data_IF_569502931405
#
_entry.id   IF_569502931405
#
_cell.length_a   1.000
_cell.length_b   1.000
_cell.length_c   1.000
_cell.angle_alpha   90.00
_cell.angle_beta   90.00
_cell.angle_gamma   90.00
#
_symmetry.space_group_name_H-M   'P 1'
#
loop_
_entity.id
_entity.type
_entity.pdbx_description
1 polymer ?
#
# COMPACT_ATOMS: atom_id res chain seq x y z
N UNK A 1 -39.03 -5.80 19.18
CA UNK A 1 -37.47 -5.01 19.06
C UNK A 1 -36.94 -5.30 17.88
N UNK A 2 -37.23 -4.46 17.01
CA UNK A 2 -36.19 -4.47 15.58
C UNK A 2 -34.63 -4.02 16.15
N UNK A 3 -34.08 -5.39 15.92
CA UNK A 3 -31.94 -5.36 16.03
C UNK A 3 -32.03 -4.94 14.83
N UNK A 4 -31.31 -3.48 15.23
CA UNK A 4 -30.44 -2.73 14.06
C UNK A 4 -29.08 -3.69 13.59
N UNK A 5 -29.18 -4.31 12.36
CA UNK A 5 -27.86 -4.98 12.30
C UNK A 5 -26.86 -3.85 12.21
N UNK A 6 -26.03 -3.99 12.89
CA UNK A 6 -24.73 -2.88 12.85
C UNK A 6 -24.05 -3.26 11.61
N UNK A 7 -23.98 -2.39 10.23
CA UNK A 7 -23.27 -2.60 9.32
C UNK A 7 -21.66 -3.10 9.64
N UNK A 8 -21.36 -4.11 9.25
CA UNK A 8 -19.82 -4.65 9.14
C UNK A 8 -18.68 -3.39 9.11
N UNK A 9 -18.46 -2.92 9.84
CA UNK A 9 -17.45 -1.79 9.63
C UNK A 9 -16.04 -2.99 9.13
N UNK A 10 -16.03 -2.74 7.81
CA UNK A 10 -14.92 -2.94 7.15
C UNK A 10 -13.53 -2.57 7.16
N UNK A 11 -13.59 -1.81 8.28
CA UNK A 11 -12.23 -1.31 9.04
C UNK A 11 -10.90 -2.34 8.89
N UNK A 12 -11.70 -3.47 9.49
CA UNK A 12 -10.68 -4.59 9.65
C UNK A 12 -10.05 -5.76 8.99
N UNK A 13 -10.92 -5.36 7.84
CA UNK A 13 -10.58 -6.22 6.38
C UNK A 13 -10.41 -5.48 5.35
N UNK A 14 -9.70 -4.39 5.24
CA UNK A 14 -9.71 -3.55 4.18
C UNK A 14 -8.26 -4.02 3.93
N UNK A 15 -7.30 -4.71 3.86
CA UNK A 15 -5.79 -4.85 3.81
C UNK A 15 -6.14 -6.72 3.29
N UNK A 16 -6.77 -7.30 3.81
CA UNK A 16 -6.94 -8.77 3.56
C UNK A 16 -7.47 -9.04 2.62
N UNK A 17 -8.67 -8.25 2.39
CA UNK A 17 -9.88 -7.95 1.32
C UNK A 17 -9.14 -7.68 0.36
N UNK A 18 -8.12 -6.47 -0.14
CA UNK A 18 -7.64 -6.02 -1.69
C UNK A 18 -6.17 -7.10 -1.86
N UNK A 19 -6.54 -7.74 -0.72
CA UNK A 19 -4.79 -9.05 -0.86
C UNK A 19 -5.92 -9.76 -1.85
N UNK A 20 -6.60 -10.52 -0.82
CA UNK A 20 -7.31 -11.40 -1.70
C UNK A 20 -7.67 -11.09 -3.51
N UNK A 21 -8.46 -9.67 -3.59
CA UNK A 21 -8.65 -9.29 -4.51
C UNK A 21 -7.19 -9.57 -5.62
N UNK A 22 -6.59 -9.17 -5.31
CA UNK A 22 -5.26 -8.94 -6.00
C UNK A 22 -4.55 -10.91 -6.81
N UNK A 23 -4.62 -11.23 -5.84
CA UNK A 23 -4.24 -12.92 -5.79
C UNK A 23 -5.27 -13.52 -6.87
N UNK A 24 -6.61 -13.15 -6.48
CA UNK A 24 -7.98 -13.71 -7.50
C UNK A 24 -7.22 -13.03 -8.88
N UNK A 25 -7.45 -11.82 -9.14
CA UNK A 25 -6.97 -11.25 -10.23
C UNK A 25 -4.95 -11.72 -11.31
N UNK A 26 -4.02 -11.87 -10.04
CA UNK A 26 -2.91 -13.06 -11.19
C UNK A 26 -3.09 -14.38 -11.18
N UNK A 27 -4.15 -15.00 -10.34
CA UNK A 27 -4.52 -16.43 -10.52
C UNK A 27 -5.10 -16.54 -12.07
N UNK A 28 -5.89 -15.26 -12.13
CA UNK A 28 -6.53 -15.50 -13.35
C UNK A 28 -5.96 -14.82 -14.40
N UNK A 29 -4.71 -14.17 -14.37
CA UNK A 29 -3.94 -13.70 -15.32
C UNK A 29 -4.34 -11.91 -15.64
N UNK A 30 -5.56 -11.49 -14.94
CA UNK A 30 -6.22 -10.59 -14.99
C UNK A 30 -5.31 -9.20 -14.56
N UNK A 31 -4.26 -9.51 -14.13
CA UNK A 31 -3.30 -8.76 -13.86
C UNK A 31 -2.73 -7.19 -14.68
N UNK A 32 -2.63 -8.09 -15.88
CA UNK A 32 -2.32 -7.51 -17.54
C UNK A 32 -3.61 -6.17 -17.22
N UNK A 33 -4.33 -6.64 -17.08
CA UNK A 33 -5.66 -5.28 -17.61
C UNK A 33 -5.52 -4.35 -16.56
N UNK A 34 -5.04 -4.28 -15.23
CA UNK A 34 -4.75 -3.66 -14.36
C UNK A 34 -4.05 -2.35 -15.20
N UNK A 35 -4.96 -1.19 -14.89
CA UNK A 35 -3.98 0.05 -15.05
C UNK A 35 -3.68 0.58 -13.97
N UNK A 36 -2.39 1.01 -14.19
CA UNK A 36 -1.39 1.85 -13.59
C UNK A 36 -1.42 3.06 -13.82
N UNK A 37 -1.65 4.38 -12.77
CA UNK A 37 -1.42 5.44 -13.43
C UNK A 37 -0.93 6.51 -12.59
N UNK A 38 0.26 7.04 -13.61
CA UNK A 38 1.02 8.03 -12.73
C UNK A 38 0.91 9.36 -12.66
N UNK A 39 0.97 10.42 -11.88
CA UNK A 39 0.39 11.75 -11.91
C UNK A 39 1.26 12.63 -12.99
N UNK A 40 1.44 12.38 -14.30
CA UNK A 40 1.28 13.39 -15.35
C UNK A 40 1.06 12.79 -16.57
N UNK A 41 -0.81 12.10 -16.31
CA UNK A 41 -1.53 11.53 -17.26
C UNK A 41 -0.67 10.22 -17.78
N UNK A 42 0.37 9.80 -17.88
CA UNK A 42 0.93 8.35 -17.98
C UNK A 42 0.27 7.19 -17.82
N UNK A 43 0.09 6.33 -18.24
CA UNK A 43 -0.87 5.36 -17.99
C UNK A 43 0.12 3.63 -18.49
N UNK A 44 0.03 3.03 -17.73
CA UNK A 44 0.88 1.54 -17.88
C UNK A 44 -0.11 0.33 -17.40
N UNK A 45 0.25 -0.52 -17.55
CA UNK A 45 -0.51 -1.97 -17.32
C UNK A 45 0.43 -2.18 -15.75
N UNK A 46 0.01 -2.69 -14.79
CA UNK A 46 0.40 -3.65 -14.00
C UNK A 46 1.69 -4.52 -14.25
N UNK A 47 1.10 -4.96 -15.30
CA UNK A 47 2.13 -6.16 -16.28
C UNK A 47 3.76 -5.71 -16.84
N UNK A 48 2.74 -4.32 -17.25
CA UNK A 48 4.37 -3.68 -18.03
C UNK A 48 5.16 -2.94 -17.11
N UNK A 49 4.41 -2.18 -15.86
CA UNK A 49 5.25 -1.71 -14.57
C UNK A 49 5.78 -2.73 -14.00
N UNK A 50 5.42 -3.90 -13.72
CA UNK A 50 6.56 -5.21 -13.61
C UNK A 50 7.38 -5.33 -14.04
N UNK A 51 7.25 -5.60 -15.34
CA UNK A 51 8.44 -6.04 -16.31
C UNK A 51 9.09 -4.92 -16.04
N UNK A 52 9.23 -3.88 -16.06
CA UNK A 52 9.71 -2.72 -16.22
C UNK A 52 10.65 -1.68 -15.24
N UNK A 53 10.26 -3.14 -13.74
CA UNK A 53 11.17 -2.80 -13.01
C UNK A 53 11.75 -4.68 -12.72
N UNK A 54 11.76 -5.02 -13.43
CA UNK A 54 12.45 -6.64 -13.70
C UNK A 54 11.83 -7.44 -12.31
N UNK A 55 10.49 -7.15 -12.13
CA UNK A 55 9.97 -8.35 -11.49
C UNK A 55 9.80 -9.79 -12.50
N UNK A 56 10.01 -11.08 -11.62
CA UNK A 56 9.08 -12.09 -12.40
C UNK A 56 8.04 -12.70 -12.72
N UNK A 57 7.45 -13.20 -13.53
CA UNK A 57 6.03 -13.76 -13.97
C UNK A 57 5.39 -14.40 -12.54
N UNK A 58 6.05 -15.12 -11.99
CA UNK A 58 5.67 -15.37 -10.89
C UNK A 58 5.14 -14.95 -9.27
N UNK A 59 4.13 -13.77 -9.30
CA UNK A 59 4.04 -13.12 -8.57
C UNK A 59 3.36 -13.79 -7.20
N UNK A 60 3.22 -13.05 -6.09
CA UNK A 60 2.60 -13.54 -4.92
C UNK A 60 2.22 -12.30 -4.38
N UNK A 61 1.20 -12.09 -3.64
CA UNK A 61 0.68 -10.88 -2.43
C UNK A 61 0.58 -11.68 -1.35
N UNK A 62 0.93 -10.49 -0.34
CA UNK A 62 0.63 -10.77 1.47
C UNK A 62 -0.10 -9.40 2.09
N UNK A 63 -0.55 -9.67 3.00
CA UNK A 63 -0.82 -8.48 3.55
C UNK A 63 -0.38 -7.90 4.81
N UNK A 64 -0.34 -6.95 5.47
CA UNK A 64 0.37 -6.69 6.45
C UNK A 64 1.82 -6.95 6.78
N UNK A 65 2.50 -6.66 6.08
CA UNK A 65 3.48 -6.55 5.79
C UNK A 65 4.76 -6.20 6.52
N UNK A 66 5.45 -6.49 7.34
CA UNK A 66 6.20 -5.43 8.23
C UNK A 66 7.58 -4.82 7.60
N UNK A 67 8.15 -3.64 7.33
CA UNK A 67 8.97 -3.07 7.10
C UNK A 67 10.52 -3.93 8.40
N UNK A 68 11.41 -4.87 7.49
CA UNK A 68 12.44 -5.27 8.68
C UNK A 68 13.76 -3.73 8.95
N UNK A 69 13.59 -3.25 7.59
CA UNK A 69 15.29 -2.17 7.57
C UNK A 69 14.95 -1.21 7.08
N UNK A 70 15.26 -0.43 7.18
CA UNK A 70 15.67 1.07 6.25
C UNK A 70 17.16 1.02 6.45
N UNK A 71 17.57 1.35 4.93
CA UNK A 71 19.01 1.51 5.11
C UNK A 71 19.48 2.78 4.36
N UNK A 72 19.89 3.89 4.83
CA UNK A 72 20.24 5.38 4.46
C UNK A 72 21.53 5.29 4.40
N UNK A 73 22.00 5.15 3.22
CA UNK A 73 23.80 5.53 2.79
C UNK A 73 23.93 4.06 3.42
N UNK A 74 25.22 4.15 4.67
CA UNK A 74 25.66 2.81 5.44
C UNK A 74 25.45 2.91 6.64
N UNK A 75 24.07 3.18 6.89
CA UNK A 75 23.27 3.34 8.46
C UNK A 75 22.33 2.57 8.02
N UNK A 76 22.11 1.10 9.34
CA UNK A 76 20.92 0.68 9.11
C UNK A 76 19.99 1.38 10.37
N UNK A 77 18.29 1.46 10.06
CA UNK A 77 17.95 1.78 10.73
C UNK A 77 16.20 1.30 10.83
N UNK A 78 15.81 0.67 12.18
CA UNK A 78 14.53 0.08 12.51
C UNK A 78 13.29 1.33 11.93
N UNK A 79 12.12 0.97 12.15
CA UNK A 79 10.78 1.43 11.94
C UNK A 79 10.01 1.81 13.40
N UNK A 80 9.43 2.68 13.43
CA UNK A 80 8.99 2.82 14.45
C UNK A 80 7.56 2.06 14.70
N UNK A 81 7.19 1.49 15.66
CA UNK A 81 5.67 1.12 15.71
C UNK A 81 5.69 -0.42 14.85
N UNK A 82 4.37 -0.77 15.10
CA UNK A 82 3.90 -1.92 13.66
C UNK A 82 4.18 -1.10 12.38
N UNK A 83 5.00 -0.71 11.93
CA UNK A 83 4.87 0.10 10.56
C UNK A 83 4.89 -1.26 9.69
N UNK A 84 3.65 -1.10 8.74
CA UNK A 84 3.21 -2.48 8.30
C UNK A 84 2.54 -1.52 6.27
N UNK A 85 3.14 -2.48 5.45
CA UNK A 85 2.65 -1.80 4.28
C UNK A 85 2.07 -2.56 4.21
N UNK A 86 0.13 -1.95 3.44
CA UNK A 86 -0.81 -2.31 3.52
C UNK A 86 -1.06 -3.69 2.83
N UNK A 87 -0.48 -3.97 1.70
CA UNK A 87 -0.16 -5.28 0.94
C UNK A 87 1.11 -5.08 0.00
N UNK A 88 2.27 -6.50 -0.01
CA UNK A 88 3.48 -6.33 -0.49
C UNK A 88 3.22 -7.65 -2.22
N UNK A 89 3.18 -6.77 -3.12
CA UNK A 89 3.38 -7.59 -3.97
C UNK A 89 4.55 -8.31 -4.83
N UNK A 90 5.08 -9.42 -4.47
CA UNK A 90 6.22 -9.85 -4.30
C UNK A 90 7.00 -10.72 -5.54
N UNK A 91 7.96 -10.87 -5.80
CA UNK A 91 8.62 -12.30 -6.43
C UNK A 91 9.60 -12.48 -5.53
N UNK A 92 10.23 -13.42 -5.64
CA UNK A 92 11.32 -14.19 -5.23
C UNK A 92 12.39 -13.47 -4.59
N UNK A 93 12.49 -12.07 -5.20
CA UNK A 93 13.75 -11.34 -5.29
C UNK A 93 13.69 -9.76 -5.07
N UNK A 94 12.22 -9.53 -5.00
CA UNK A 94 11.65 -7.86 -4.55
C UNK A 94 10.46 -8.20 -4.43
N UNK A 95 9.83 -6.72 -3.65
CA UNK A 95 8.42 -6.56 -3.36
C UNK A 95 8.78 -5.46 -3.42
N UNK A 96 6.97 -4.85 -4.15
CA UNK A 96 6.38 -3.79 -4.39
C UNK A 96 5.34 -3.30 -3.27
N UNK A 97 5.77 -2.36 -2.58
CA UNK A 97 4.15 -2.04 -1.82
C UNK A 97 3.80 -1.53 -2.50
N UNK A 98 2.12 -1.50 -1.60
CA UNK A 98 1.10 -1.12 -1.49
C UNK A 98 0.69 -0.41 -0.86
N UNK A 99 -0.17 0.89 -0.82
CA UNK A 99 -0.90 1.36 0.33
C UNK A 99 -2.50 1.27 0.01
N UNK A 100 -2.95 1.34 0.84
CA UNK A 100 -5.14 1.10 0.58
C UNK A 100 -5.58 2.11 1.44
N UNK A 101 -6.42 3.30 0.31
CA UNK A 101 -6.47 4.82 1.00
C UNK A 101 -8.00 4.50 0.36
N UNK A 102 -9.24 4.09 1.04
CA UNK A 102 -10.74 3.87 0.51
C UNK A 102 -11.12 5.04 0.90
N UNK A 103 -11.10 5.96 2.39
CA UNK A 103 -11.24 7.39 2.69
C UNK A 103 -11.61 8.13 1.54
N UNK A 104 -13.09 8.67 1.37
CA UNK A 104 -12.85 9.87 0.72
C UNK A 104 -13.15 11.17 1.79
N UNK A 105 -13.06 11.13 2.50
CA UNK A 105 -13.28 12.56 3.58
C UNK A 105 -11.03 12.54 3.93
N UNK A 106 -10.80 13.77 3.91
CA UNK A 106 -9.41 14.07 4.59
C UNK A 106 -8.14 13.68 3.30
N UNK A 107 -9.12 13.71 2.43
CA UNK A 107 -8.25 12.88 1.07
C UNK A 107 -7.84 14.62 -0.14
N UNK A 108 -7.92 15.50 0.37
CA UNK A 108 -7.49 16.81 -0.56
C UNK A 108 -6.18 16.65 -0.61
N UNK A 109 -5.54 17.29 -1.52
CA UNK A 109 -3.66 17.01 -1.85
C UNK A 109 -3.22 17.32 -0.50
N UNK A 110 -3.32 19.23 -0.01
CA UNK A 110 -2.76 19.68 0.97
C UNK A 110 -3.31 18.69 2.38
N UNK A 111 -3.98 18.06 2.42
CA UNK A 111 -4.21 16.75 3.53
C UNK A 111 -3.60 15.71 3.30
N UNK A 112 -3.66 15.27 2.37
CA UNK A 112 -2.86 14.07 2.06
C UNK A 112 -1.60 14.26 2.28
N UNK A 113 -0.90 15.52 1.64
CA UNK A 113 0.43 15.88 1.82
C UNK A 113 0.84 16.18 3.65
N UNK A 114 0.27 16.64 3.97
CA UNK A 114 0.26 16.80 5.74
C UNK A 114 0.14 15.48 6.48
N UNK A 115 -0.96 14.85 5.79
CA UNK A 115 -0.81 13.32 6.63
C UNK A 115 0.21 12.11 6.53
N UNK A 116 0.28 12.23 4.95
CA UNK A 116 1.37 11.01 4.53
C UNK A 116 2.24 11.16 3.44
N UNK A 117 2.58 12.38 3.54
CA UNK A 117 3.42 12.99 2.70
C UNK A 117 4.69 14.00 3.46
N UNK A 118 5.03 14.07 4.62
CA UNK A 118 5.39 15.04 5.64
C UNK A 118 6.89 14.01 5.82
N UNK A 119 8.34 14.42 5.47
CA UNK A 119 9.33 13.79 5.79
C UNK A 119 9.48 12.78 6.97
N UNK A 120 9.79 11.90 6.64
CA UNK A 120 10.34 10.79 7.93
C UNK A 120 11.75 11.61 8.51
N UNK A 121 11.56 11.00 10.07
CA UNK A 121 12.46 11.20 10.86
C UNK A 121 13.01 10.71 11.66
N UNK A 122 14.35 10.66 11.83
CA UNK A 122 15.31 9.87 12.90
C UNK A 122 14.30 10.03 14.45
N UNK A 123 14.06 9.36 14.70
CA UNK A 123 13.67 9.16 16.37
C UNK A 123 14.87 9.20 17.28
N UNK A 124 14.59 9.07 18.87
CA UNK A 124 15.74 9.35 19.34
C UNK A 124 15.94 8.01 20.37
N UNK A 125 15.54 6.87 19.70
CA UNK A 125 15.43 5.49 20.18
C UNK A 125 16.85 4.97 20.09
N UNK A 126 17.40 3.81 20.32
CA UNK A 126 18.45 3.17 20.92
C UNK A 126 18.46 1.51 20.38
N UNK A 127 18.49 0.97 19.81
CA UNK A 127 18.80 1.51 18.22
C UNK A 127 17.84 2.09 17.34
N UNK A 128 18.46 3.53 16.66
CA UNK A 128 17.81 4.44 16.18
C UNK A 128 16.84 4.03 15.23
N UNK A 129 15.52 4.35 15.35
CA UNK A 129 14.74 4.13 14.36
C UNK A 129 14.12 5.22 13.39
N UNK A 130 13.18 5.11 12.44
CA UNK A 130 12.76 6.27 11.14
C UNK A 130 11.27 6.24 12.01
N UNK A 131 10.67 7.54 12.22
CA UNK A 131 9.35 7.84 12.24
C UNK A 131 8.66 8.32 11.17
N UNK A 132 7.76 8.19 10.47
CA UNK A 132 6.76 8.47 9.67
C UNK A 132 5.75 7.56 9.29
N UNK A 133 4.67 7.85 8.18
CA UNK A 133 3.81 7.46 7.83
C UNK A 133 4.45 6.29 6.79
N UNK A 134 4.12 4.87 6.34
CA UNK A 134 4.53 4.34 5.51
C UNK A 134 4.44 4.50 3.55
N UNK A 135 3.48 5.75 3.17
CA UNK A 135 3.53 6.42 2.20
C UNK A 135 4.35 7.30 2.35
N UNK A 136 5.28 8.01 3.35
CA UNK A 136 6.39 8.54 3.09
C UNK A 136 7.64 7.81 3.16
N UNK A 137 7.21 6.66 4.02
CA UNK A 137 8.56 5.80 3.53
C UNK A 137 9.09 4.87 2.25
N UNK A 138 7.77 4.72 1.75
CA UNK A 138 8.11 4.11 0.34
C UNK A 138 7.91 5.39 -0.98
N UNK A 139 7.59 6.59 -0.72
CA UNK A 139 7.86 7.69 -1.43
C UNK A 139 9.50 8.30 -0.92
N UNK A 140 10.31 7.47 -0.21
CA UNK A 140 11.56 7.67 0.28
C UNK A 140 11.77 8.89 0.75
N UNK A 141 10.88 9.79 1.73
CA UNK A 141 10.85 11.30 2.04
C UNK A 141 11.83 11.15 3.39
N UNK A 142 12.90 11.71 3.59
CA UNK A 142 13.60 11.57 4.72
C UNK A 142 14.39 12.26 4.81
N UNK A 143 14.14 13.47 5.77
CA UNK A 143 15.33 13.92 6.24
C UNK A 143 16.59 14.13 6.37
N UNK A 144 17.59 14.60 6.29
CA UNK A 144 19.16 14.21 6.47
C UNK A 144 19.03 14.01 7.56
N UNK A 145 19.66 12.86 8.34
CA UNK A 145 19.66 12.71 9.77
C UNK A 145 20.81 13.23 10.89
N UNK A 146 21.82 14.09 9.55
CA UNK A 146 22.80 14.59 9.76
C UNK A 146 23.17 15.97 10.39
N UNK A 147 22.22 16.63 9.46
CA UNK A 147 21.75 17.76 9.51
C UNK A 147 20.65 18.70 9.26
N UNK A 148 19.92 19.96 9.42
CA UNK A 148 19.15 20.28 9.10
C UNK A 148 18.72 20.60 7.89
N UNK A 149 19.01 19.41 7.05
CA UNK A 149 18.79 19.92 5.27
C UNK A 149 18.53 18.50 5.12
N UNK A 150 17.66 19.16 3.58
CA UNK A 150 16.61 17.55 3.21
C UNK A 150 17.66 16.86 2.47
N UNK A 151 17.73 15.65 2.59
CA UNK A 151 18.37 14.41 1.97
C UNK A 151 18.89 14.91 0.81
N UNK A 152 20.04 14.70 0.24
CA UNK A 152 20.28 15.30 -0.93
C UNK A 152 20.11 14.07 -2.13
N UNK A 153 20.59 14.36 -3.44
CA UNK A 153 19.82 13.72 -4.35
C UNK A 153 21.00 12.10 -4.45
N UNK A 154 22.15 12.36 -4.14
CA UNK A 154 23.04 11.38 -3.74
C UNK A 154 22.77 10.62 -3.00
N UNK A 155 22.05 10.71 -2.01
CA UNK A 155 21.75 9.54 -0.34
C UNK A 155 21.15 8.40 -1.35
N UNK A 156 21.41 7.13 -0.81
CA UNK A 156 20.72 6.14 -1.29
C UNK A 156 19.99 5.84 -0.07
N UNK A 157 18.70 5.04 0.10
CA UNK A 157 17.74 4.30 0.70
C UNK A 157 17.72 3.40 0.35
N UNK A 158 17.56 2.38 0.62
CA UNK A 158 17.53 0.67 0.76
C UNK A 158 16.66 0.44 1.58
N UNK A 159 15.07 -0.32 1.24
CA UNK A 159 14.03 -0.58 2.08
C UNK A 159 13.96 -1.79 1.87
N UNK A 160 14.07 -2.92 3.01
CA UNK A 160 13.75 -4.12 2.75
C UNK A 160 12.53 -4.61 3.94
N UNK A 161 11.62 -5.68 3.46
CA UNK A 161 10.48 -6.04 4.44
C UNK A 161 10.42 -7.54 4.88
N UNK A 162 9.84 -7.88 5.55
CA UNK A 162 9.71 -9.53 5.82
C UNK A 162 8.64 -10.14 5.21
N UNK A 163 9.48 -11.11 4.19
CA UNK A 163 8.46 -12.31 3.07
C UNK A 163 8.94 -13.31 3.59
N UNK A 164 8.16 -14.76 3.34
CA UNK A 164 8.16 -15.89 3.47
C UNK A 164 9.42 -16.08 4.65
N UNK A 165 9.79 -15.32 5.41
CA UNK A 165 10.60 -15.02 6.76
C UNK A 165 12.29 -15.03 6.34
N UNK A 166 12.12 -13.83 5.03
CA UNK A 166 13.64 -13.77 4.60
C UNK A 166 13.30 -12.19 4.25
N UNK A 167 14.56 -10.82 4.38
CA UNK A 167 14.53 -10.20 4.19
C UNK A 167 14.49 -9.53 2.58
N UNK A 168 13.40 -9.00 2.15
CA UNK A 168 13.49 -8.90 0.83
C UNK A 168 13.52 -7.25 0.47
N UNK A 169 14.66 -7.28 -0.39
CA UNK A 169 14.68 -5.88 -1.01
C UNK A 169 13.17 -5.57 -1.98
N UNK A 170 12.84 -3.72 -1.32
CA UNK A 170 11.56 -3.07 -2.14
C UNK A 170 12.38 -2.47 -3.54
N UNK A 171 11.51 -2.37 -4.23
CA UNK A 171 11.33 -1.82 -5.56
C UNK A 171 11.50 0.05 -5.15
N UNK A 172 12.05 0.50 -6.12
CA UNK A 172 11.78 1.80 -5.66
C UNK A 172 10.39 2.85 -6.13
N UNK A 173 9.71 2.15 -7.33
CA UNK A 173 8.57 1.89 -7.38
C UNK A 173 7.42 1.33 -6.62
N UNK A 174 6.29 1.78 -6.40
CA UNK A 174 5.14 1.58 -5.31
C UNK A 174 3.89 1.99 -5.57
N UNK A 175 2.79 1.48 -5.13
CA UNK A 175 1.29 1.56 -5.66
C UNK A 175 0.61 2.07 -4.33
N UNK A 176 -0.55 2.63 -4.93
CA UNK A 176 -1.60 3.65 -3.91
C UNK A 176 -2.97 3.40 -4.27
N UNK A 177 -3.69 2.49 -4.01
CA UNK A 177 -4.73 2.06 -4.10
C UNK A 177 -5.99 2.89 -3.48
N UNK A 178 -6.57 3.88 -4.51
CA UNK A 178 -8.02 4.87 -4.09
C UNK A 178 -9.44 4.76 -4.82
N UNK A 179 -10.19 5.43 -4.09
CA UNK A 179 -11.45 5.91 -4.72
C UNK A 179 -11.32 6.69 -6.14
N UNK A 180 -12.21 6.66 -6.99
CA UNK A 180 -12.22 6.74 -8.30
C UNK A 180 -12.50 7.98 -7.84
N UNK A 181 -13.47 8.75 -6.99
CA UNK A 181 -13.70 9.81 -6.35
C UNK A 181 -12.68 10.77 -6.07
N UNK A 182 -11.55 10.03 -4.91
CA UNK A 182 -10.69 10.73 -5.11
C UNK A 182 -9.63 11.04 -6.29
N UNK A 183 -9.23 10.18 -6.92
CA UNK A 183 -8.67 10.22 -7.80
C UNK A 183 -8.68 11.24 -8.85
N UNK A 184 -10.22 11.25 -9.40
CA UNK A 184 -10.83 12.25 -10.08
C UNK A 184 -10.76 13.71 -9.38
N UNK A 185 -10.83 14.02 -8.50
CA UNK A 185 -10.41 15.23 -7.82
C UNK A 185 -9.29 15.99 -7.58
N UNK A 186 -8.30 14.76 -7.33
CA UNK A 186 -6.72 15.00 -7.40
C UNK A 186 -5.93 15.47 -9.05
N UNK A 187 -6.68 14.35 -10.36
CA UNK A 187 -7.05 14.90 -11.93
C UNK A 187 -7.36 16.29 -12.10
N UNK A 188 -8.90 16.56 -11.78
CA UNK A 188 -9.61 17.54 -12.14
C UNK A 188 -9.04 19.18 -11.22
N UNK A 189 -8.36 19.38 -10.38
CA UNK A 189 -7.87 20.23 -9.42
C UNK A 189 -6.30 20.29 -9.99
N UNK A 190 -6.06 19.60 -10.94
CA UNK A 190 -4.14 19.89 -11.77
C UNK A 190 -2.84 20.07 -10.35
N UNK A 191 -3.73 19.61 -9.15
CA UNK A 191 -3.12 20.00 -7.96
C UNK A 191 -3.01 18.42 -7.06
N UNK A 192 -2.76 17.60 -7.99
CA UNK A 192 -2.61 15.84 -7.79
C UNK A 192 -1.56 16.31 -6.27
N UNK A 193 -1.19 15.56 -4.70
CA UNK A 193 0.16 15.23 -4.50
C UNK A 193 1.07 15.42 -5.30
N UNK A 194 2.51 15.72 -4.80
CA UNK A 194 3.79 15.40 -5.41
C UNK A 194 3.98 14.51 -4.69
N UNK A 195 3.77 12.78 -5.49
CA UNK A 195 4.62 11.67 -5.05
C UNK A 195 5.36 10.95 -6.11
N UNK A 196 6.54 10.20 -5.33
CA UNK A 196 7.37 10.23 -6.66
C UNK A 196 7.56 8.53 -6.36
N UNK A 197 7.77 7.99 -8.09
CA UNK A 197 7.50 7.03 -8.57
C UNK A 197 6.13 5.91 -7.91
N UNK A 198 5.15 6.86 -7.68
CA UNK A 198 4.10 5.91 -7.31
C UNK A 198 3.00 6.12 -8.41
N UNK A 199 1.99 4.58 -8.29
CA UNK A 199 1.44 4.55 -9.36
C UNK A 199 -0.27 4.48 -8.73
N UNK A 200 -1.11 4.88 -9.06
CA UNK A 200 -2.04 4.96 -8.35
C UNK A 200 -3.35 3.90 -9.41
N UNK A 201 -3.82 2.98 -8.32
CA UNK A 201 -4.61 2.12 -8.41
C UNK A 201 -6.26 2.56 -7.99
N UNK A 202 -6.96 2.56 -9.38
CA UNK A 202 -8.14 2.73 -9.19
C UNK A 202 -9.03 1.64 -8.38
N UNK A 203 -9.95 1.52 -7.54
CA UNK A 203 -10.02 0.92 -6.72
C UNK A 203 -11.53 -0.16 -7.00
N UNK A 204 -12.62 1.27 -7.65
CA UNK A 204 -13.84 0.44 -8.42
C UNK A 204 -13.34 -0.53 -10.02
N UNK A 205 -12.11 0.21 -10.51
CA UNK A 205 -11.37 -0.55 -11.55
C UNK A 205 -11.50 -1.79 -11.33
N UNK A 206 -10.34 -1.71 -10.32
CA UNK A 206 -10.29 -3.06 -10.03
C UNK A 206 -11.52 -4.29 -9.71
N UNK A 207 -12.35 -3.95 -9.43
CA UNK A 207 -13.46 -4.78 -8.70
C UNK A 207 -14.30 -4.82 -9.90
N UNK A 208 -14.47 -4.16 -10.70
CA UNK A 208 -14.78 -3.84 -11.79
C UNK A 208 -14.48 -5.45 -13.12
N UNK A 209 -12.70 -5.40 -12.70
CA UNK A 209 -12.17 -6.34 -13.63
C UNK A 209 -12.34 -7.66 -12.98
N UNK A 210 -12.51 -7.80 -11.40
CA UNK A 210 -12.33 -8.88 -10.99
C UNK A 210 -14.26 -9.52 -11.32
N UNK A 211 -15.00 -8.89 -11.71
CA UNK A 211 -16.18 -9.29 -11.86
C UNK A 211 -17.68 -8.57 -11.37
N UNK A 212 -17.18 -7.46 -11.15
CA UNK A 212 -17.91 -6.82 -10.50
C UNK A 212 -18.33 -6.88 -8.82
N UNK A 213 -19.59 -6.48 -8.17
CA UNK A 213 -20.33 -6.53 -7.03
C UNK A 213 -20.45 -7.92 -6.73
N UNK A 214 -20.72 -8.79 -7.47
CA UNK A 214 -20.96 -10.47 -7.26
C UNK A 214 -19.85 -10.71 -6.80
N UNK A 215 -18.75 -10.88 -7.32
CA UNK A 215 -17.23 -11.19 -7.11
C UNK A 215 -16.83 -10.57 -5.94
N UNK A 216 -17.15 -9.69 -6.00
CA UNK A 216 -16.34 -8.85 -4.43
C UNK A 216 -16.94 -8.87 -3.45
N UNK A 217 -18.58 -9.37 -3.17
CA UNK A 217 -19.18 -9.80 -2.00
C UNK A 217 -19.13 -10.86 -1.81
N UNK A 218 -18.63 -12.09 -3.10
CA UNK A 218 -18.68 -12.67 -2.34
C UNK A 218 -16.97 -13.15 -2.07
N UNK A 219 -15.82 -12.79 -2.38
CA UNK A 219 -15.07 -12.84 -1.28
C UNK A 219 -14.94 -11.91 0.04
N UNK A 220 -15.69 -10.79 0.43
CA UNK A 220 -16.27 -9.94 1.08
C UNK A 220 -16.53 -10.83 1.94
N UNK A 221 -17.49 -11.99 2.02
CA UNK A 221 -18.53 -13.01 2.44
C UNK A 221 -17.65 -14.08 2.97
N UNK A 222 -16.30 -14.66 2.21
CA UNK A 222 -15.06 -15.43 2.52
C UNK A 222 -14.60 -14.99 3.32
N UNK A 223 -13.89 -13.80 3.32
CA UNK A 223 -13.09 -13.29 4.44
C UNK A 223 -14.23 -13.10 5.59
N UNK A 224 -14.83 -12.64 5.46
CA UNK A 224 -16.13 -12.31 6.98
C UNK A 224 -16.41 -13.51 8.13
N UNK A 225 -16.52 -14.62 6.85
CA UNK A 225 -17.25 -16.08 7.56
C UNK A 225 -18.67 -15.97 7.45
N UNK A 226 -19.26 -17.10 7.62
CA UNK A 226 -20.92 -16.69 7.28
C UNK A 226 -21.56 -16.87 8.73
N UNK A 227 -20.79 -16.96 10.00
CA UNK A 227 -21.09 -17.68 10.91
C UNK A 227 -20.77 -16.60 12.29
N UNK A 228 -20.85 -15.40 12.35
CA UNK A 228 -20.43 -14.95 13.57
C UNK A 228 -21.77 -15.11 14.93
N UNK A 229 -22.66 -15.96 15.25
CA UNK A 229 -23.05 -15.93 15.84
C UNK A 229 -22.91 -17.32 16.58
N UNK A 230 -22.09 -18.20 15.71
CA UNK A 230 -21.51 -19.41 16.51
C UNK A 230 -20.12 -19.40 17.13
N UNK A 231 -19.34 -17.83 16.35
CA UNK A 231 -17.59 -17.46 17.04
C UNK A 231 -17.98 -16.34 18.18
N UNK A 232 -19.77 -16.07 18.42
CA UNK A 232 -19.21 -15.25 19.59
C UNK A 232 -20.08 -16.18 20.49
N UNK A 233 -18.95 -16.83 21.32
CA UNK A 233 -18.89 -17.62 22.29
C UNK A 233 -17.97 -16.92 23.50
N UNK A 234 -19.28 -16.27 24.58
CA UNK A 234 -18.63 -15.74 25.68
C UNK A 234 -17.72 -16.67 26.38
N UNK A 235 -16.46 -16.43 26.29
CA UNK A 235 -15.08 -17.00 26.87
C UNK A 235 -15.63 -16.51 28.55
N UNK A 236 -15.67 -18.34 29.05
CA UNK A 236 -16.15 -18.15 30.49
C UNK A 236 -14.67 -17.74 31.05
#
# INVERSE_FOLDING_TARGET
>A
MIMKSSPLCLHHIGEPLVASIMRDLLANGKYSEITCRGFGDQTVSLRNLLKSHDFADELNVEDHVSIQRIRINNSDYGVDGESRIDCLLADKTKGMGMEIKLGTTRMTTGAFQKRFLMPCKKDKHEPPRVSGSMIAILDKRFDSFDSHLEMQEKDKVDISASYEGKSLPMSDTWLLMVRQKVWEKWKFGKTGPVIRACHVLIFEEIVKLLGGGTRFNQIVSDLIGNDFAEDWKLID
#
